data_IF_322491389388
#
_entry.id   IF_322491389388
#
_cell.length_a   1.000
_cell.length_b   1.000
_cell.length_c   1.000
_cell.angle_alpha   90.00
_cell.angle_beta   90.00
_cell.angle_gamma   90.00
#
_symmetry.space_group_name_H-M   'P 1'
#
loop_
_entity.id
_entity.type
_entity.pdbx_description
1 polymer ?
#
# COMPACT_ATOMS: atom_id res chain seq x y z
N UNK A 1 6.34 15.69 7.62
CA UNK A 1 5.73 16.73 7.05
C UNK A 1 6.08 18.33 7.04
N UNK A 2 7.23 18.05 7.54
CA UNK A 2 7.29 19.93 7.49
C UNK A 2 7.76 20.26 5.99
N UNK A 3 9.01 19.36 5.88
CA UNK A 3 9.75 19.33 4.64
C UNK A 3 8.08 19.54 3.43
N UNK A 4 7.79 18.58 3.47
CA UNK A 4 6.14 18.33 2.62
C UNK A 4 5.73 19.34 2.18
N UNK A 5 5.44 20.11 3.45
CA UNK A 5 4.48 21.39 3.33
C UNK A 5 4.88 22.93 2.96
N UNK A 6 6.54 22.37 2.91
CA UNK A 6 7.15 23.95 1.99
C UNK A 6 7.63 23.05 0.54
N UNK A 7 7.34 22.19 0.22
CA UNK A 7 7.59 21.71 -1.40
C UNK A 7 6.77 22.41 -1.99
N UNK A 8 7.67 23.10 -3.16
CA UNK A 8 6.73 23.48 -4.44
C UNK A 8 6.55 22.65 -5.51
N UNK A 9 5.63 22.06 -6.08
CA UNK A 9 4.59 20.99 -5.79
C UNK A 9 4.28 21.03 -7.84
N UNK A 10 4.74 20.94 -8.66
CA UNK A 10 4.39 21.40 -10.05
C UNK A 10 3.49 20.65 -10.75
N UNK A 11 2.60 20.82 -11.54
CA UNK A 11 1.58 19.42 -12.43
C UNK A 11 2.11 18.79 -12.76
N UNK A 12 1.48 17.93 -13.66
CA UNK A 12 2.52 16.78 -14.70
C UNK A 12 3.90 15.88 -14.30
N UNK A 13 3.43 15.87 -13.11
CA UNK A 13 4.60 15.21 -11.81
C UNK A 13 3.86 14.14 -10.62
N UNK A 14 4.52 13.10 -10.75
CA UNK A 14 4.46 12.18 -9.26
C UNK A 14 5.42 12.11 -8.29
N UNK A 15 4.99 12.44 -7.22
CA UNK A 15 5.25 12.94 -5.63
C UNK A 15 4.94 11.44 -4.89
N UNK A 16 6.36 10.86 -4.10
CA UNK A 16 6.61 10.12 -2.81
C UNK A 16 6.42 11.26 -1.43
N UNK A 17 5.11 10.60 -0.99
CA UNK A 17 5.68 11.32 0.23
C UNK A 17 5.55 9.87 1.68
N UNK A 18 7.11 9.94 2.51
CA UNK A 18 7.73 8.94 3.15
C UNK A 18 7.25 9.55 4.50
N UNK A 19 6.55 9.34 5.15
CA UNK A 19 5.79 9.31 6.63
C UNK A 19 5.55 8.28 7.50
N UNK A 20 5.41 8.52 8.85
CA UNK A 20 5.09 7.72 9.72
C UNK A 20 3.77 7.87 10.33
N UNK A 21 3.03 7.36 10.59
CA UNK A 21 1.44 7.50 11.16
C UNK A 21 1.18 8.69 11.72
N UNK A 22 1.91 9.44 12.90
CA UNK A 22 1.75 10.51 13.50
C UNK A 22 2.03 11.72 12.72
N UNK A 23 2.72 11.69 11.71
CA UNK A 23 2.89 12.53 10.31
C UNK A 23 1.82 12.57 9.31
N UNK A 24 1.17 11.15 9.62
CA UNK A 24 0.00 11.24 8.19
C UNK A 24 -1.11 11.82 9.04
N UNK A 25 -1.52 11.34 10.11
CA UNK A 25 -2.61 11.91 11.24
C UNK A 25 -2.78 13.36 11.70
N UNK A 26 -1.69 14.11 11.48
CA UNK A 26 -1.46 15.54 11.90
C UNK A 26 -1.38 16.11 10.17
N UNK A 27 -1.37 15.63 9.12
CA UNK A 27 -1.25 15.40 7.64
C UNK A 27 -2.00 16.09 7.03
N UNK A 28 -3.04 15.99 7.13
CA UNK A 28 -4.01 16.24 6.12
C UNK A 28 -4.18 17.68 4.78
N UNK A 29 -4.18 18.80 5.92
CA UNK A 29 -3.83 19.88 4.86
C UNK A 29 -2.89 19.67 3.92
N UNK A 30 -1.87 19.06 4.60
CA UNK A 30 -0.32 18.99 3.69
C UNK A 30 -0.62 18.20 1.96
N UNK A 31 -1.51 17.31 2.38
CA UNK A 31 -1.49 16.27 1.23
C UNK A 31 -2.29 17.04 1.20
N UNK A 32 -3.61 17.44 1.20
CA UNK A 32 -4.63 18.28 0.24
C UNK A 32 -3.68 19.28 -0.27
N UNK A 33 -2.81 20.85 0.15
CA UNK A 33 -2.53 21.22 -0.72
C UNK A 33 -1.40 20.03 -1.64
N UNK A 34 -0.93 19.73 -1.63
CA UNK A 34 -0.10 18.30 -2.34
C UNK A 34 -0.79 18.23 -3.37
N UNK A 35 -2.41 17.86 -3.42
CA UNK A 35 -2.38 17.15 -4.13
C UNK A 35 -4.15 18.35 -5.31
N UNK A 36 -3.58 19.30 -4.69
CA UNK A 36 -4.02 20.71 -5.36
C UNK A 36 -3.21 20.83 -6.76
N UNK A 37 -1.80 20.13 -6.65
CA UNK A 37 -1.11 20.99 -7.94
C UNK A 37 -0.25 19.06 -8.70
N UNK A 38 -0.30 18.35 -7.89
CA UNK A 38 0.32 17.25 -8.48
C UNK A 38 -0.80 16.10 -8.88
N UNK A 39 -0.50 15.52 -9.86
CA UNK A 39 -1.27 14.58 -11.07
C UNK A 39 -1.36 13.42 -10.11
N UNK A 40 -0.18 12.80 -9.25
CA UNK A 40 -0.01 11.70 -8.86
C UNK A 40 0.73 12.04 -7.26
N UNK A 41 0.24 11.33 -5.88
CA UNK A 41 0.96 11.45 -5.08
C UNK A 41 0.72 10.42 -4.27
N UNK A 42 1.86 9.32 -3.75
CA UNK A 42 1.74 8.23 -3.46
C UNK A 42 2.62 8.20 -1.76
N UNK A 43 1.86 7.65 -0.58
CA UNK A 43 2.07 7.85 0.32
C UNK A 43 2.79 6.60 0.96
N UNK A 44 3.77 6.71 1.44
CA UNK A 44 4.32 5.72 2.13
C UNK A 44 4.37 5.85 4.02
N UNK A 45 3.55 5.03 4.37
CA UNK A 45 3.54 4.70 5.64
C UNK A 45 4.90 3.74 6.20
N UNK A 46 5.79 4.28 7.37
CA UNK A 46 7.25 3.55 7.49
C UNK A 46 7.27 2.55 9.01
N UNK A 47 5.59 2.77 9.71
CA UNK A 47 5.96 1.95 11.17
C UNK A 47 4.21 1.38 11.07
N UNK A 48 3.76 1.08 9.86
CA UNK A 48 2.43 0.45 9.67
C UNK A 48 2.27 -0.53 10.58
N UNK A 49 3.66 -1.63 10.96
CA UNK A 49 3.34 -2.50 12.02
C UNK A 49 3.46 -1.72 13.57
N UNK A 50 3.15 -0.79 13.88
CA UNK A 50 3.15 -0.74 14.73
C UNK A 50 1.48 -0.15 15.06
N UNK A 51 0.57 0.03 14.01
CA UNK A 51 -1.08 0.69 14.32
C UNK A 51 -1.38 -0.33 15.88
N UNK A 52 -2.37 0.52 16.34
CA UNK A 52 -3.50 -0.38 16.68
C UNK A 52 -4.93 -0.17 16.57
N UNK A 53 -5.47 -0.74 17.36
CA UNK A 53 -6.99 -0.61 16.82
C UNK A 53 -7.36 0.95 16.76
N UNK A 54 -7.27 1.99 18.00
CA UNK A 54 -7.32 3.35 18.12
C UNK A 54 -6.82 3.83 16.69
N UNK A 55 -5.63 3.68 16.53
CA UNK A 55 -4.93 4.25 15.09
C UNK A 55 -6.12 3.51 13.81
N UNK A 56 -6.57 2.53 13.63
CA UNK A 56 -7.09 1.98 12.87
C UNK A 56 -8.47 3.21 12.67
N UNK A 57 -9.42 3.51 13.74
CA UNK A 57 -10.06 4.55 13.48
C UNK A 57 -9.93 5.40 12.90
N UNK A 58 -8.30 6.32 13.53
CA UNK A 58 -8.07 7.30 13.26
C UNK A 58 -7.94 7.50 11.54
N UNK A 59 -7.02 6.39 11.17
CA UNK A 59 -6.40 5.90 9.59
C UNK A 59 -7.97 6.29 8.88
N UNK A 60 -8.86 5.45 9.19
CA UNK A 60 -10.47 4.97 8.74
C UNK A 60 -10.85 6.63 8.45
N UNK A 61 -11.37 7.65 9.66
CA UNK A 61 -11.63 8.80 9.46
C UNK A 61 -10.94 9.91 8.83
N UNK A 62 -9.53 9.61 8.70
CA UNK A 62 -8.74 10.73 7.98
C UNK A 62 -8.82 10.42 6.33
N UNK A 63 -9.18 8.97 5.78
CA UNK A 63 -9.34 8.43 4.70
C UNK A 63 -11.07 8.82 4.35
N UNK A 64 -11.72 9.02 5.05
CA UNK A 64 -12.70 9.51 4.38
C UNK A 64 -12.90 10.81 4.39
N UNK A 65 -11.84 11.88 5.01
CA UNK A 65 -11.91 13.29 5.02
C UNK A 65 -11.27 13.30 3.56
N UNK A 66 -10.25 12.71 3.27
CA UNK A 66 -9.18 12.54 2.19
C UNK A 66 -9.84 12.76 0.93
N UNK A 67 -10.68 11.33 0.92
CA UNK A 67 -12.00 11.28 0.09
C UNK A 67 -12.86 12.21 -0.40
N UNK A 68 -13.41 13.25 0.60
CA UNK A 68 -14.46 14.29 0.20
C UNK A 68 -13.69 15.21 -0.67
N UNK A 69 -12.31 15.80 0.30
CA UNK A 69 -11.61 16.72 -0.72
C UNK A 69 -11.11 16.48 -2.41
N UNK A 70 -10.84 15.00 -2.26
CA UNK A 70 -10.47 14.25 -3.43
C UNK A 70 -11.95 14.49 -4.77
N UNK A 71 -13.60 13.82 -3.85
CA UNK A 71 -14.36 13.65 -4.68
C UNK A 71 -14.64 15.10 -5.03
N UNK A 72 -14.02 16.26 -4.05
CA UNK A 72 -14.97 17.62 -4.73
C UNK A 72 -13.74 17.63 -5.65
N UNK A 73 -12.27 17.54 -5.86
CA UNK A 73 -11.76 18.03 -6.69
C UNK A 73 -11.79 17.29 -7.47
N UNK A 74 -12.37 16.16 -7.94
CA UNK A 74 -13.10 15.39 -9.34
C UNK A 74 -14.13 15.99 -9.56
N UNK A 75 -15.07 17.00 -9.21
CA UNK A 75 -16.40 17.73 -9.63
C UNK A 75 -16.08 18.92 -10.10
N UNK A 76 -14.66 19.26 -9.30
CA UNK A 76 -14.25 20.49 -9.89
C UNK A 76 -13.42 20.58 -11.03
N UNK A 77 -13.58 19.25 -12.11
CA UNK A 77 -12.71 18.81 -13.35
C UNK A 77 -11.35 18.37 -13.02
N UNK A 78 -10.69 18.37 -11.79
CA UNK A 78 -9.28 17.78 -11.38
C UNK A 78 -9.54 16.39 -11.03
N UNK A 79 -8.59 15.32 -11.45
CA UNK A 79 -8.38 14.16 -11.58
C UNK A 79 -7.12 13.33 -10.62
N UNK A 80 -6.64 14.08 -9.78
CA UNK A 80 -5.18 13.78 -9.15
C UNK A 80 -5.24 12.41 -8.10
N UNK A 81 -4.35 11.56 -8.46
CA UNK A 81 -4.29 10.18 -8.15
C UNK A 81 -3.79 9.52 -6.48
N UNK A 82 -4.13 9.47 -5.61
CA UNK A 82 -3.84 9.16 -4.51
C UNK A 82 -3.66 7.82 -4.49
N UNK A 83 -2.19 6.85 -4.14
CA UNK A 83 -2.31 5.43 -4.26
C UNK A 83 -3.11 4.40 -3.13
N UNK A 84 -3.48 5.63 -2.06
CA UNK A 84 -4.24 4.76 -0.94
C UNK A 84 -5.63 5.10 -1.34
N UNK A 85 -6.12 5.83 -1.84
CA UNK A 85 -7.39 6.62 -2.45
C UNK A 85 -7.93 5.37 -3.78
N UNK A 86 -7.20 5.57 -4.92
CA UNK A 86 -7.57 5.96 -6.40
C UNK A 86 -6.86 4.33 -6.99
N UNK A 87 -5.80 3.89 -6.22
CA UNK A 87 -5.46 2.87 -6.93
C UNK A 87 -5.88 1.40 -7.00
N UNK A 88 -6.53 1.58 -5.96
CA UNK A 88 -7.94 -0.21 -6.11
C UNK A 88 -8.79 0.45 -7.26
N UNK A 89 -9.57 1.46 -7.72
CA UNK A 89 -10.49 1.76 -8.29
C UNK A 89 -9.40 1.24 -9.86
N UNK A 90 -8.43 1.10 -9.70
CA UNK A 90 -8.14 1.15 -11.27
C UNK A 90 -7.00 -0.18 -11.14
N UNK A 91 -6.83 -0.93 -10.49
CA UNK A 91 -5.98 -1.98 -9.96
C UNK A 91 -6.99 -3.04 -10.79
N UNK A 92 -6.80 -3.98 -11.25
CA UNK A 92 -7.35 -5.40 -11.98
C UNK A 92 -6.82 -6.99 -11.10
N UNK A 93 -5.67 -6.98 -10.53
CA UNK A 93 -4.16 -7.60 -10.14
C UNK A 93 -3.74 -6.86 -8.93
N UNK A 94 -3.10 -7.91 -8.14
CA UNK A 94 -1.93 -7.07 -6.92
C UNK A 94 -0.93 -6.26 -7.54
N UNK A 95 -0.46 -5.80 -7.26
CA UNK A 95 0.84 -5.16 -7.98
C UNK A 95 1.81 -4.58 -6.89
N UNK A 96 2.43 -5.66 -6.41
CA UNK A 96 3.89 -5.66 -5.17
C UNK A 96 4.95 -5.94 -6.07
N UNK A 97 5.86 -5.95 -5.33
CA UNK A 97 7.35 -5.58 -5.15
C UNK A 97 8.40 -6.28 -6.41
N UNK A 98 7.37 -7.80 -5.69
CA UNK A 98 8.21 -9.10 -6.50
C UNK A 98 9.38 -9.07 -5.91
N UNK A 99 9.55 -9.09 -4.75
CA UNK A 99 10.55 -9.13 -3.94
C UNK A 99 10.89 -10.56 -3.37
N UNK A 100 11.95 -11.50 -3.82
CA UNK A 100 12.46 -12.97 -3.86
C UNK A 100 11.67 -13.57 -4.85
N UNK A 101 10.90 -13.10 -5.69
CA UNK A 101 10.31 -13.71 -6.91
C UNK A 101 10.56 -13.25 -7.90
N UNK A 102 10.11 -12.06 -8.89
CA UNK A 102 11.08 -11.44 -9.55
C UNK A 102 11.97 -10.06 -9.43
N UNK A 103 12.23 -10.04 -8.56
CA UNK A 103 13.42 -9.29 -7.91
C UNK A 103 14.23 -9.74 -6.88
N UNK A 104 15.42 -9.36 -6.75
CA UNK A 104 16.69 -9.36 -6.25
C UNK A 104 16.96 -8.30 -5.54
N UNK A 105 18.13 -8.26 -4.33
CA UNK A 105 18.96 -6.64 -4.15
C UNK A 105 20.34 -7.84 -4.30
N UNK A 106 21.60 -6.78 -5.03
CA UNK A 106 22.80 -7.49 -4.87
C UNK A 106 23.44 -5.98 -3.76
N UNK A 107 23.26 -6.58 -2.60
CA UNK A 107 24.23 -5.50 -1.83
C UNK A 107 25.49 -5.39 -2.10
N UNK A 108 26.25 -4.06 -1.39
CA UNK A 108 27.90 -3.84 -1.72
C UNK A 108 28.73 -4.95 -0.69
N UNK A 109 28.26 -5.71 -0.04
CA UNK A 109 28.76 -6.91 0.53
C UNK A 109 29.52 -8.02 -0.08
N UNK A 110 28.69 -7.88 -1.44
CA UNK A 110 28.20 -8.87 -2.42
C UNK A 110 27.76 -10.30 -2.61
N UNK A 111 26.60 -10.22 -1.23
CA UNK A 111 25.82 -11.10 -1.06
C UNK A 111 24.31 -10.38 -1.49
N UNK A 112 23.50 -11.51 -2.61
CA UNK A 112 22.21 -11.26 -2.89
C UNK A 112 21.16 -11.33 -1.52
N UNK A 113 20.21 -10.75 -1.38
CA UNK A 113 19.05 -10.14 -0.45
C UNK A 113 18.06 -10.37 -1.45
N UNK A 114 16.49 -10.90 -0.35
CA UNK A 114 14.91 -10.98 -0.87
C UNK A 114 14.54 -9.79 -1.54
N UNK A 115 15.01 -8.30 -0.52
CA UNK A 115 14.79 -6.60 -0.80
C UNK A 115 15.73 -5.76 -0.10
N UNK A 116 16.14 -5.11 -0.14
CA UNK A 116 17.00 -3.88 0.56
C UNK A 116 17.13 -3.90 2.19
N UNK A 117 15.62 -4.24 2.49
CA UNK A 117 15.40 -4.53 3.90
C UNK A 117 15.84 -5.69 4.81
N UNK A 118 15.89 -6.63 3.78
CA UNK A 118 16.51 -7.76 4.03
C UNK A 118 18.29 -7.98 4.50
N UNK A 119 18.78 -7.04 3.84
CA UNK A 119 20.17 -6.16 4.24
C UNK A 119 20.67 -4.77 4.86
N UNK A 120 19.34 -4.31 4.67
CA UNK A 120 19.76 -2.90 6.34
C UNK A 120 19.11 -3.44 7.44
N UNK A 121 18.33 -4.29 8.12
CA UNK A 121 17.64 -4.61 8.82
C UNK A 121 18.48 -5.64 9.83
N UNK A 122 18.26 -5.58 10.96
CA UNK A 122 18.42 -6.75 11.80
C UNK A 122 17.34 -7.80 12.07
N UNK A 123 18.02 -8.80 11.75
CA UNK A 123 17.20 -10.20 11.62
C UNK A 123 16.72 -10.50 9.84
N UNK A 124 17.69 -9.67 9.44
CA UNK A 124 18.05 -10.12 7.84
C UNK A 124 19.10 -11.29 7.42
N UNK A 125 18.98 -11.85 6.24
CA UNK A 125 19.45 -13.06 5.76
C UNK A 125 19.63 -12.54 4.92
N UNK A 126 21.14 -13.25 4.26
CA UNK A 126 21.35 -13.41 2.54
C UNK A 126 21.03 -14.71 2.31
N UNK A 127 20.64 -14.55 0.31
CA UNK A 127 20.44 -15.56 0.20
C UNK A 127 21.04 -16.20 -1.11
N UNK A 128 22.51 -16.14 -1.00
CA UNK A 128 23.50 -16.35 -2.15
C UNK A 128 24.35 -15.08 -1.87
N UNK A 129 25.04 -15.13 -2.71
CA UNK A 129 26.27 -14.12 -3.09
C UNK A 129 26.83 -14.64 -4.77
N UNK A 130 27.78 -13.84 -4.98
CA UNK A 130 28.51 -13.54 -6.45
C UNK A 130 28.90 -14.53 -7.14
N UNK A 131 29.62 -15.29 -5.72
CA UNK A 131 30.39 -16.68 -6.18
C UNK A 131 30.07 -18.02 -6.06
N UNK A 132 28.92 -17.96 -4.64
CA UNK A 132 28.23 -19.28 -4.81
C UNK A 132 27.33 -19.29 -5.39
N UNK A 133 26.56 -17.96 -5.97
CA UNK A 133 25.43 -18.06 -6.79
C UNK A 133 24.18 -17.82 -5.92
N UNK A 134 22.87 -17.66 -6.22
CA UNK A 134 21.56 -17.55 -5.69
C UNK A 134 20.83 -18.82 -5.03
N UNK A 135 20.83 -18.41 -3.72
CA UNK A 135 20.37 -19.99 -3.06
C UNK A 135 19.08 -19.36 -2.45
N UNK A 136 17.79 -19.18 -2.94
CA UNK A 136 16.91 -19.11 -2.13
C UNK A 136 15.41 -20.12 -1.50
N UNK A 137 16.43 -20.35 -0.19
CA UNK A 137 15.07 -21.88 -0.08
C UNK A 137 13.80 -21.68 0.22
N UNK A 138 12.90 -22.52 -0.35
CA UNK A 138 11.73 -22.50 -0.07
C UNK A 138 10.78 -20.98 -1.08
N UNK A 139 11.44 -21.02 -2.21
CA UNK A 139 11.41 -19.69 -3.05
C UNK A 139 9.73 -19.97 -3.62
N UNK A 140 9.11 -20.86 -3.81
CA UNK A 140 7.69 -20.69 -3.72
C UNK A 140 6.74 -19.85 -2.68
N UNK A 141 7.64 -19.53 -1.48
CA UNK A 141 6.81 -18.68 -0.65
C UNK A 141 6.79 -17.45 -0.81
N UNK A 142 7.61 -16.95 -1.75
CA UNK A 142 7.64 -15.49 -1.73
C UNK A 142 6.14 -15.00 -2.82
N UNK A 143 6.34 -15.99 -4.07
CA UNK A 143 5.25 -16.24 -5.05
C UNK A 143 3.73 -15.98 -4.42
N UNK A 144 2.71 -15.00 -5.28
CA UNK A 144 1.55 -14.50 -4.77
C UNK A 144 0.65 -16.31 -4.55
N UNK A 145 1.22 -17.18 -5.22
CA UNK A 145 -0.06 -18.10 -5.29
C UNK A 145 -0.01 -18.91 -4.65
N UNK A 146 0.82 -18.79 -3.97
CA UNK A 146 1.70 -19.14 -2.58
C UNK A 146 1.60 -18.64 -1.42
N UNK A 147 0.49 -17.24 -1.41
CA UNK A 147 0.18 -16.49 -0.30
C UNK A 147 -1.26 -16.89 0.30
N UNK A 148 -1.93 -17.92 0.74
CA UNK A 148 -3.31 -18.38 1.17
C UNK A 148 -4.23 -17.23 1.00
N UNK A 149 -3.86 -16.26 2.02
CA UNK A 149 -4.85 -14.65 2.27
C UNK A 149 -4.78 -13.89 1.10
N UNK A 150 -3.47 -13.72 0.64
CA UNK A 150 -3.51 -12.65 -0.77
C UNK A 150 -3.77 -13.33 -2.33
N UNK A 151 -3.58 -14.55 -2.60
CA UNK A 151 -3.98 -14.62 -3.62
C UNK A 151 -5.25 -14.53 -4.18
N UNK A 152 -6.72 -14.72 -3.27
CA UNK A 152 -7.99 -14.49 -3.03
C UNK A 152 -8.09 -13.29 -2.41
N UNK A 153 -7.47 -12.30 -2.11
CA UNK A 153 -7.92 -11.18 -1.87
C UNK A 153 -7.81 -10.03 -2.52
N UNK A 154 -8.74 -9.40 -2.94
CA UNK A 154 -8.80 -8.08 -3.63
C UNK A 154 -8.72 -6.81 -3.75
N UNK A 155 -7.89 -6.87 -1.98
CA UNK A 155 -7.09 -5.41 -2.02
C UNK A 155 -5.75 -5.15 -3.11
N UNK A 156 -5.91 -5.00 -3.74
CA UNK A 156 -5.23 -4.79 -5.38
C UNK A 156 -3.76 -3.91 -5.38
N UNK A 157 -4.19 -2.72 -4.53
CA UNK A 157 -3.46 -1.68 -4.12
C UNK A 157 -2.60 -1.69 -2.88
N UNK A 158 -2.84 -2.96 -1.80
CA UNK A 158 -1.85 -3.44 -1.23
C UNK A 158 -0.71 -3.69 -1.38
N UNK A 159 0.50 -2.94 -0.39
CA UNK A 159 1.66 -3.45 -0.74
C UNK A 159 2.61 -4.66 -0.56
N UNK A 160 2.10 -5.08 0.26
CA UNK A 160 1.91 -6.63 0.43
C UNK A 160 3.66 -6.85 0.79
N UNK A 161 4.21 -6.60 1.53
CA UNK A 161 5.63 -6.11 1.94
C UNK A 161 6.43 -7.23 3.04
N UNK A 162 6.72 -8.42 2.24
CA UNK A 162 7.30 -9.36 2.28
C UNK A 162 8.74 -9.46 3.46
N UNK A 163 9.02 -8.00 3.52
CA UNK A 163 10.17 -7.82 4.93
C UNK A 163 9.11 -7.85 6.03
N UNK A 164 8.25 -7.33 6.04
CA UNK A 164 7.32 -7.12 7.31
C UNK A 164 6.07 -8.25 7.61
N UNK A 165 5.88 -9.13 6.56
CA UNK A 165 5.65 -10.04 7.02
C UNK A 165 6.72 -11.08 8.01
N UNK A 166 7.54 -10.76 7.41
CA UNK A 166 8.93 -12.18 7.95
C UNK A 166 9.06 -11.43 9.47
N UNK A 167 9.23 -10.05 9.36
CA UNK A 167 9.50 -9.32 11.01
C UNK A 167 8.43 -9.70 12.36
N UNK A 168 7.34 -9.35 11.63
CA UNK A 168 5.68 -9.67 12.58
C UNK A 168 5.23 -10.33 12.49
N UNK A 169 5.75 -11.72 11.50
CA UNK A 169 4.96 -13.14 11.66
C UNK A 169 5.77 -14.41 11.85
N UNK A 170 6.97 -14.13 11.29
CA UNK A 170 8.48 -15.09 10.90
C UNK A 170 7.97 -15.64 9.92
N UNK A 171 6.75 -15.28 9.07
CA UNK A 171 6.56 -16.25 7.83
C UNK A 171 6.53 -15.20 6.50
N UNK A 172 7.13 -15.53 5.34
CA UNK A 172 7.59 -14.41 4.52
C UNK A 172 6.34 -14.14 3.20
N UNK A 173 5.30 -15.12 3.54
CA UNK A 173 4.33 -15.56 2.68
C UNK A 173 2.71 -14.98 3.74
N UNK A 174 2.65 -14.62 4.71
CA UNK A 174 1.33 -14.44 5.95
C UNK A 174 1.28 -13.14 6.31
N UNK A 175 1.04 -11.84 5.69
CA UNK A 175 1.21 -10.76 6.08
C UNK A 175 0.50 -10.76 7.99
N UNK A 176 0.70 -9.80 8.09
CA UNK A 176 0.19 -9.02 9.45
C UNK A 176 -0.95 -8.22 9.26
N UNK A 177 -1.76 -8.56 10.82
CA UNK A 177 -2.95 -8.16 11.13
C UNK A 177 -2.80 -6.70 10.52
N UNK A 178 -2.13 -5.64 10.80
CA UNK A 178 -1.89 -4.03 10.59
C UNK A 178 -1.79 -3.48 9.58
N UNK A 179 -1.26 -4.82 8.18
CA UNK A 179 -0.90 -4.64 6.98
C UNK A 179 -2.68 -4.74 6.36
N UNK A 180 -2.66 -5.91 6.86
CA UNK A 180 -4.24 -6.48 6.13
C UNK A 180 -4.90 -5.32 6.52
N UNK A 181 -5.51 -4.86 7.73
CA UNK A 181 -6.53 -3.99 8.04
C UNK A 181 -6.03 -3.11 7.49
N UNK A 182 -4.69 -2.33 7.29
CA UNK A 182 -4.53 -0.41 6.48
C UNK A 182 -5.25 -0.95 5.28
N UNK A 183 -4.69 -1.56 4.64
CA UNK A 183 -5.26 -2.40 2.90
C UNK A 183 -6.35 -2.30 2.78
N UNK A 184 -7.62 -3.20 3.90
CA UNK A 184 -9.01 -3.39 3.28
C UNK A 184 -9.62 -1.82 3.74
N UNK A 185 -9.27 -1.38 4.95
CA UNK A 185 -9.63 0.58 5.24
C UNK A 185 -9.35 1.32 4.21
N UNK A 186 -8.20 1.20 3.00
CA UNK A 186 -7.67 1.89 1.76
C UNK A 186 -8.61 1.28 0.87
N UNK A 187 -9.29 0.01 0.85
CA UNK A 187 -9.92 -0.23 -0.58
C UNK A 187 -10.96 0.13 0.17
N UNK A 188 -11.84 -0.06 1.22
CA UNK A 188 -12.71 0.26 1.49
C UNK A 188 -13.29 1.99 1.18
N UNK A 189 -12.24 2.77 1.54
CA UNK A 189 -12.43 3.81 1.40
C UNK A 189 -12.55 4.29 -0.49
N UNK A 190 -11.54 3.86 -0.80
CA UNK A 190 -11.61 3.96 -2.62
C UNK A 190 -12.67 3.48 -3.39
N UNK A 191 -13.63 2.24 -2.57
CA UNK A 191 -14.92 1.79 -2.95
C UNK A 191 -16.15 3.24 -3.15
N UNK A 192 -15.65 3.54 -1.48
CA UNK A 192 -17.30 4.70 -1.23
C UNK A 192 -16.47 5.95 -2.16
N UNK A 193 -15.07 6.02 -2.34
CA UNK A 193 -14.71 7.29 -3.22
C UNK A 193 -14.98 6.94 -4.83
N UNK A 194 -14.89 5.77 -4.98
CA UNK A 194 -15.13 5.60 -6.72
C UNK A 194 -17.32 5.62 -6.65
N UNK A 195 -18.06 4.78 -5.84
CA UNK A 195 -19.07 5.77 -5.84
C UNK A 195 -19.55 6.89 -5.89
N UNK A 196 -18.78 7.73 -4.93
CA UNK A 196 -18.99 9.22 -4.39
C UNK A 196 -18.50 10.24 -6.22
N UNK A 197 -17.45 10.10 -6.42
CA UNK A 197 -17.06 10.65 -8.26
C UNK A 197 -18.09 10.75 -9.02
N UNK A 198 -18.09 8.86 -9.02
CA UNK A 198 -19.49 8.38 -10.53
C UNK A 198 -21.09 9.70 -10.25
N UNK A 199 -21.47 10.00 -8.99
CA UNK A 199 -22.42 10.81 -9.03
C UNK A 199 -22.44 12.32 -9.56
N UNK A 200 -21.07 12.81 -10.19
CA UNK A 200 -20.65 14.11 -10.67
C UNK A 200 -20.22 14.04 -12.21
N UNK A 201 -20.21 12.71 -12.87
CA UNK A 201 -19.75 12.10 -13.98
C UNK A 201 -19.41 10.70 -14.60
N UNK A 202 -18.96 10.71 -16.03
CA UNK A 202 -18.68 9.07 -16.17
C UNK A 202 -17.01 8.98 -16.06
N UNK A 203 -17.09 8.90 -14.39
CA UNK A 203 -15.13 8.28 -14.41
C UNK A 203 -15.51 6.93 -14.17
N UNK A 204 -14.13 6.39 -14.71
CA UNK A 204 -13.61 5.23 -14.71
C UNK A 204 -14.66 4.16 -15.25
N UNK A 205 -15.52 4.28 -16.66
CA UNK A 205 -16.82 3.37 -16.91
C UNK A 205 -16.06 2.02 -17.46
N UNK A 206 -14.53 1.83 -17.62
CA UNK A 206 -14.59 0.02 -18.01
C UNK A 206 -14.13 -0.73 -16.66
N UNK A 207 -14.03 0.41 -15.38
CA UNK A 207 -13.59 -0.67 -14.35
C UNK A 207 -14.88 -0.93 -13.35
N UNK A 208 -14.86 -2.31 -13.23
CA UNK A 208 -15.54 -2.71 -12.20
C UNK A 208 -16.26 -2.34 -10.87
N UNK A 209 -16.96 -2.19 -10.52
CA UNK A 209 -17.42 -1.87 -9.04
C UNK A 209 -16.48 -2.61 -7.70
N UNK A 210 -16.23 -2.21 -6.92
CA UNK A 210 -15.24 -2.82 -5.72
C UNK A 210 -16.56 -3.29 -5.19
N UNK A 211 -16.76 -4.54 -5.00
CA UNK A 211 -17.58 -5.03 -4.15
C UNK A 211 -17.76 -5.30 -2.82
N UNK A 212 -18.72 -5.13 -2.07
CA UNK A 212 -18.44 -4.54 -0.54
C UNK A 212 -18.41 -6.07 0.01
N UNK A 213 -17.65 -5.90 1.17
CA UNK A 213 -16.51 -6.88 1.91
C UNK A 213 -17.07 -6.74 3.35
N UNK A 214 -17.03 -7.33 4.12
CA UNK A 214 -17.10 -7.78 5.99
C UNK A 214 -16.38 -7.93 6.70
N UNK A 215 -15.41 -7.84 6.18
CA UNK A 215 -14.16 -7.97 7.12
C UNK A 215 -13.41 -6.84 6.77
N UNK A 216 -12.04 -7.19 7.96
CA UNK A 216 -10.55 -6.34 7.74
C UNK A 216 -9.53 -6.71 7.36
N UNK A 217 -9.90 -7.90 8.51
CA UNK A 217 -8.64 -8.93 8.29
C UNK A 217 -8.98 -10.58 7.82
N UNK A 218 -8.57 -10.72 6.57
CA UNK A 218 -8.65 -12.15 5.82
C UNK A 218 -8.80 -12.99 6.42
N UNK A 219 -7.54 -13.16 7.67
CA UNK A 219 -7.45 -14.11 8.60
C UNK A 219 -9.11 -14.48 9.31
N UNK A 220 -9.94 -13.69 9.44
CA UNK A 220 -10.75 -13.91 10.43
C UNK A 220 -12.39 -14.69 9.92
N UNK A 221 -11.97 -14.72 8.54
CA UNK A 221 -13.11 -14.84 7.89
C UNK A 221 -12.40 -16.56 6.70
N UNK A 222 -11.04 -16.86 7.15
CA UNK A 222 -10.17 -18.03 6.62
C UNK A 222 -11.41 -19.43 6.34
N UNK A 223 -12.37 -20.09 7.27
CA UNK A 223 -12.62 -20.75 7.38
C UNK A 223 -13.95 -20.58 5.63
N UNK A 224 -14.12 -19.66 5.29
CA UNK A 224 -14.91 -19.48 3.97
C UNK A 224 -14.43 -19.60 2.66
N UNK A 225 -13.26 -20.21 2.97
CA UNK A 225 -12.14 -20.15 1.45
C UNK A 225 -11.54 -21.32 1.27
#
# INVERSE_FOLDING_TARGET
MEEAGRTDVRSGAAYVLRTDKAGQFGGHDIIVKLLQNADRLNITLTDVDTFTDDDFDKYKDMLKLLAADIEKMYAEGHSPQLNILTDRMMLNKMNNCGAGDTTITLAPDGNFYVCPAFYQQPGGYAIGNLKDGLDIKNSQLYRLDHAPLCRICDAYQCRRCIWLNRKTTLEVNTPSHEQCVVAHLERNASRELLIAIRKHGTFLPDYKEIDKIDYLDPFDVRKEW
#
